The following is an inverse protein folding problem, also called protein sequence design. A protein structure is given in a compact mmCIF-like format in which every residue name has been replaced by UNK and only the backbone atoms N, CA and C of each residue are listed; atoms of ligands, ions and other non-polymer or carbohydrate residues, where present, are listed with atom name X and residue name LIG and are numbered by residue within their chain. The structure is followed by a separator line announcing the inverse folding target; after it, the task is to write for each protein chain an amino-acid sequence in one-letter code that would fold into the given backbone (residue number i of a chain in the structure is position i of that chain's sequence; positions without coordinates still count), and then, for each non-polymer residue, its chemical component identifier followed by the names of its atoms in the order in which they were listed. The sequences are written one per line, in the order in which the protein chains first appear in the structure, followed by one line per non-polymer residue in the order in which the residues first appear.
data_IF_794922472734
#
_entry.id   IF_794922472734
#
_cell.length_a   1.000
_cell.length_b   1.000
_cell.length_c   1.000
_cell.angle_alpha   90.00
_cell.angle_beta   90.00
_cell.angle_gamma   90.00
#
_symmetry.space_group_name_H-M   'P 1'
#
loop_
_entity.id
_entity.type
_entity.pdbx_description
1 polymer ?
#
# COMPACT_ATOMS: atom_id res chain seq x y z
N UNK A 1 -5.82 -4.21 5.39
CA UNK A 1 -4.44 -5.46 4.52
C UNK A 1 -3.48 -4.67 3.65
N UNK A 2 -2.44 -4.99 3.92
CA UNK A 2 -1.46 -4.20 3.66
C UNK A 2 -1.68 -4.29 1.93
N UNK A 3 -0.78 -3.92 1.63
CA UNK A 3 -0.67 -3.74 -0.13
C UNK A 3 0.57 -4.91 -0.25
N UNK A 4 1.61 -4.83 0.21
CA UNK A 4 3.04 -5.91 -0.33
C UNK A 4 2.00 -7.59 -0.15
N UNK A 5 1.19 -7.63 0.83
CA UNK A 5 0.82 -8.78 1.77
C UNK A 5 -0.42 -9.14 0.40
N UNK A 6 -1.28 -8.02 -0.11
CA UNK A 6 -2.12 -8.84 -1.23
C UNK A 6 -1.25 -8.54 -2.68
N UNK A 7 -0.17 -8.04 -3.35
CA UNK A 7 0.52 -8.92 -4.12
C UNK A 7 1.38 -9.95 -3.85
N UNK A 8 1.49 -10.01 -2.63
CA UNK A 8 2.39 -11.56 -2.77
C UNK A 8 1.61 -12.83 -2.58
N UNK A 9 0.07 -12.68 -2.51
CA UNK A 9 -0.70 -13.74 -2.80
C UNK A 9 -0.78 -14.61 -4.17
N UNK A 10 -0.34 -13.53 -5.13
CA UNK A 10 -0.81 -14.46 -6.69
C UNK A 10 0.62 -14.00 -7.44
N UNK A 11 1.12 -14.75 -7.83
CA UNK A 11 2.50 -15.02 -9.11
C UNK A 11 1.64 -13.47 -10.36
N UNK A 12 2.13 -12.35 -10.29
CA UNK A 12 1.38 -11.68 -11.14
C UNK A 12 0.95 -10.30 -10.75
N UNK A 13 0.28 -10.63 -9.65
CA UNK A 13 0.18 -9.41 -9.29
C UNK A 13 0.31 -7.42 -9.49
N UNK A 14 2.14 -8.60 -9.04
CA UNK A 14 3.07 -7.11 -8.51
C UNK A 14 3.41 -6.31 -9.87
N UNK A 15 3.16 -6.85 -11.84
CA UNK A 15 3.46 -6.96 -13.04
C UNK A 15 2.00 -6.07 -13.60
N UNK A 16 0.98 -6.91 -13.01
CA UNK A 16 -0.32 -6.10 -12.96
C UNK A 16 -0.74 -4.64 -12.56
N UNK A 17 -0.43 -4.37 -11.31
CA UNK A 17 -0.74 -3.38 -10.85
C UNK A 17 0.34 -2.74 -11.36
N UNK A 18 1.80 -2.76 -11.93
CA UNK A 18 2.72 -1.54 -11.98
C UNK A 18 2.19 -1.42 -13.48
N UNK A 19 1.57 -2.43 -14.53
CA UNK A 19 0.96 -1.72 -15.49
C UNK A 19 0.02 -0.97 -15.64
N UNK A 20 -1.06 -1.05 -14.83
CA UNK A 20 -2.13 -0.57 -14.23
C UNK A 20 -1.79 0.96 -14.01
N UNK A 21 -0.48 1.20 -12.72
CA UNK A 21 -0.29 2.68 -12.25
C UNK A 21 0.97 2.72 -13.42
N UNK A 22 0.93 2.16 -14.49
CA UNK A 22 2.21 2.88 -15.52
C UNK A 22 3.45 3.05 -14.99
N UNK A 23 3.98 1.97 -13.95
CA UNK A 23 5.27 2.57 -13.27
C UNK A 23 6.33 0.77 -13.91
N UNK A 24 7.43 0.83 -13.51
CA UNK A 24 8.45 0.10 -13.93
C UNK A 24 7.80 -1.17 -12.80
N UNK A 25 8.28 -2.39 -12.54
CA UNK A 25 8.24 -3.68 -11.72
C UNK A 25 8.98 -3.58 -10.23
N UNK A 26 10.15 -3.01 -10.73
CA UNK A 26 11.04 -2.06 -9.68
C UNK A 26 10.73 -0.95 -8.95
N UNK A 27 9.97 -0.05 -10.02
CA UNK A 27 9.14 0.93 -9.11
C UNK A 27 8.47 0.37 -8.10
N UNK A 28 7.21 -0.04 -8.47
CA UNK A 28 5.95 -1.39 -7.86
C UNK A 28 6.78 -1.93 -6.73
N UNK A 29 7.91 -2.95 -6.79
CA UNK A 29 8.18 -3.56 -5.52
C UNK A 29 8.48 -2.26 -4.36
N UNK A 30 9.34 -1.07 -5.04
CA UNK A 30 9.74 0.19 -3.62
C UNK A 30 8.36 0.51 -3.11
N UNK A 31 7.39 0.86 -3.81
CA UNK A 31 5.77 1.08 -3.70
C UNK A 31 5.41 0.50 -2.63
N UNK A 32 5.46 -0.53 -3.05
CA UNK A 32 4.92 -1.72 -1.88
C UNK A 32 5.58 -2.12 -0.63
N UNK A 33 7.08 -1.45 -0.65
CA UNK A 33 7.65 -1.92 0.85
C UNK A 33 7.95 0.00 1.30
N UNK A 34 7.85 0.81 0.74
CA UNK A 34 7.91 2.30 1.18
C UNK A 34 6.57 2.83 1.47
N UNK A 35 5.82 2.25 1.13
CA UNK A 35 4.02 2.63 1.19
C UNK A 35 3.98 3.38 -0.03
N UNK A 36 2.07 3.65 -0.40
CA UNK A 36 1.38 3.92 -1.33
C UNK A 36 1.44 5.47 -1.76
N UNK A 37 2.57 5.74 -3.03
CA UNK A 37 1.90 7.50 -3.09
C UNK A 37 0.68 7.88 -2.96
N UNK A 38 0.34 9.09 -2.56
CA UNK A 38 -1.02 9.55 -2.90
C UNK A 38 -1.70 9.57 -3.82
N UNK A 39 -1.06 9.93 -4.93
CA UNK A 39 -1.34 9.82 -6.73
C UNK A 39 -1.74 8.88 -7.21
N UNK A 40 -1.43 7.56 -6.25
CA UNK A 40 -1.90 6.03 -6.78
C UNK A 40 -2.95 5.46 -5.53
N UNK A 41 -3.29 5.92 -4.50
CA UNK A 41 -3.91 5.39 -3.81
C UNK A 41 -5.12 5.19 -3.87
N UNK A 42 -6.11 5.93 -5.18
CA UNK A 42 -7.61 5.70 -5.91
C UNK A 42 -6.99 4.85 -6.42
N UNK A 43 -5.99 4.79 -7.62
CA UNK A 43 -5.98 3.55 -8.20
C UNK A 43 -5.85 2.54 -7.47
N UNK A 44 -4.54 2.24 -6.74
CA UNK A 44 -4.68 0.64 -5.93
C UNK A 44 -5.97 0.11 -5.10
N UNK A 45 -6.73 1.23 -4.32
CA UNK A 45 -7.92 0.91 -3.86
C UNK A 45 -8.88 0.29 -5.07
N UNK A 46 -9.05 1.00 -6.29
CA UNK A 46 -10.06 0.55 -7.17
C UNK A 46 -9.39 -0.57 -8.16
N UNK A 47 -8.42 -0.89 -8.23
CA UNK A 47 -7.87 -2.21 -8.38
C UNK A 47 -7.61 -3.13 -7.61
N UNK A 48 -7.73 -3.05 -6.57
CA UNK A 48 -7.65 -4.29 -5.08
C UNK A 48 -9.10 -4.87 -5.04
N UNK A 49 -10.45 -4.07 -5.65
CA UNK A 49 -11.57 -3.23 -5.21
C UNK A 49 -11.98 -3.77 -3.53
N UNK A 50 -11.28 -2.49 -3.23
CA UNK A 50 -11.05 -2.13 -1.57
C UNK A 50 -10.62 -3.31 -1.15
N UNK A 51 -9.88 -3.96 -1.19
CA UNK A 51 -9.43 -5.24 -0.45
C UNK A 51 -7.54 -4.36 -0.03
N UNK A 52 -7.17 -3.78 -0.29
CA UNK A 52 -6.59 -2.54 0.20
C UNK A 52 -7.12 -1.13 0.04
N UNK A 53 -7.45 -0.34 1.39
CA UNK A 53 -8.48 0.87 1.85
C UNK A 53 -7.14 1.94 1.98
N UNK A 54 -7.82 3.06 1.68
CA UNK A 54 -7.01 4.46 1.71
C UNK A 54 -6.80 4.09 3.52
N UNK A 55 -7.05 4.03 4.23
CA UNK A 55 -6.82 4.45 5.62
C UNK A 55 -5.88 3.63 5.53
N UNK A 56 -5.59 2.39 5.56
CA UNK A 56 -4.35 1.50 5.39
C UNK A 56 -3.18 2.23 5.12
N UNK A 57 -3.32 2.60 3.51
CA UNK A 57 -2.61 3.14 2.57
C UNK A 57 -1.90 4.81 3.13
N UNK A 58 -2.54 5.20 4.04
CA UNK A 58 -2.32 6.60 4.72
C UNK A 58 -1.68 6.09 6.20
N UNK A 59 -1.97 5.10 6.42
CA UNK A 59 -1.36 4.88 8.05
C UNK A 59 0.50 4.15 7.66
N UNK A 60 0.01 3.81 6.56
CA UNK A 60 1.67 2.99 6.17
C UNK A 60 2.61 4.11 5.73
N UNK A 61 1.81 5.81 5.58
CA UNK A 61 2.92 6.69 5.57
C UNK A 61 2.90 7.68 6.45
N UNK A 62 2.39 7.22 7.59
CA UNK A 62 2.17 7.89 8.51
C UNK A 62 2.84 7.53 10.01
N UNK A 63 4.08 7.50 9.56
CA UNK A 63 4.97 6.96 11.14
C UNK A 63 5.05 7.96 12.46
N UNK A 64 3.93 8.40 12.43
CA UNK A 64 4.04 9.29 13.61
C UNK A 64 2.63 9.50 14.19
N UNK A 65 1.41 7.97 14.53
CA UNK A 65 0.30 7.92 15.76
C UNK A 65 0.21 6.71 15.98
N UNK A 66 1.16 5.65 16.25
CA UNK A 66 0.88 4.75 16.74
C UNK A 66 1.48 4.45 17.95
N UNK A 67 1.12 5.56 19.05
CA UNK A 67 1.33 5.27 20.42
C UNK A 67 0.72 6.09 21.25
N UNK A 68 -0.57 6.23 21.76
CA UNK A 68 -0.47 6.39 23.27
C UNK A 68 0.21 6.47 23.84
N UNK A 69 1.30 6.16 24.45
CA UNK A 69 1.94 5.84 25.83
C UNK A 69 1.04 6.32 26.71
N UNK A 70 0.68 4.51 27.00
CA UNK A 70 0.08 4.17 28.34
C UNK A 70 1.19 4.97 29.26
N UNK A 71 0.30 6.07 30.18
CA UNK A 71 0.57 6.62 31.18
C UNK A 71 0.09 5.79 31.91
N UNK A 72 0.73 4.87 32.73
CA UNK A 72 0.35 4.16 33.68
C UNK A 72 0.61 5.14 34.97
N UNK A 73 -0.55 5.79 35.56
CA UNK A 73 -0.41 6.43 36.86
C UNK A 73 -0.38 5.26 37.77
#
# INVERSE_FOLDING_TARGET
MKLKHWLDQERGRYASMAQHLGVTAGRMSQIADDGVPNKYMLAVRDFTAGSVSLEEMVADRTPELAAPTKESA
#
